data_IF_520563372092
#
_entry.id   IF_520563372092
#
_cell.length_a   1.000
_cell.length_b   1.000
_cell.length_c   1.000
_cell.angle_alpha   90.00
_cell.angle_beta   90.00
_cell.angle_gamma   90.00
#
_symmetry.space_group_name_H-M   'P 1'
#
loop_
_entity.id
_entity.type
_entity.pdbx_description
1 polymer ?
#
# COMPACT_ATOMS: atom_id res chain seq x y z
N UNK A 1 -4.34 1.61 5.78
CA UNK A 1 -4.41 2.80 5.26
C UNK A 1 -5.37 3.71 6.47
N UNK A 2 -6.28 3.68 6.97
CA UNK A 2 -7.09 4.95 7.52
C UNK A 2 -6.10 5.53 8.21
N UNK A 3 -5.23 4.96 9.70
CA UNK A 3 -3.84 5.87 9.75
C UNK A 3 -3.09 6.95 9.37
N UNK A 4 -2.82 6.18 8.01
CA UNK A 4 -1.55 7.32 7.30
C UNK A 4 -2.58 8.00 6.81
N UNK A 5 -3.34 8.01 6.73
CA UNK A 5 -4.63 9.11 5.80
C UNK A 5 -4.79 9.99 6.51
N UNK A 6 -5.22 9.79 7.97
CA UNK A 6 -5.30 10.69 8.96
C UNK A 6 -4.36 11.40 9.48
N UNK A 7 -3.00 11.20 9.17
CA UNK A 7 -1.82 11.86 9.57
C UNK A 7 -1.46 12.81 8.48
N UNK A 8 -1.88 11.70 7.22
CA UNK A 8 -1.44 13.05 5.98
C UNK A 8 -2.63 14.62 6.04
N UNK A 9 -3.64 13.74 6.28
CA UNK A 9 -4.54 15.18 6.58
C UNK A 9 -3.85 16.46 7.88
N UNK A 10 -4.34 15.45 9.07
CA UNK A 10 -3.79 16.02 9.95
C UNK A 10 -2.65 16.92 9.76
N UNK A 11 -1.72 16.54 9.13
CA UNK A 11 -0.70 17.99 8.95
C UNK A 11 -0.56 18.65 7.95
N UNK A 12 -1.50 18.22 7.26
CA UNK A 12 -1.79 19.17 6.21
C UNK A 12 -2.48 20.36 6.53
N UNK A 13 -3.70 19.97 7.43
CA UNK A 13 -4.28 21.04 8.15
C UNK A 13 -4.16 21.68 8.91
N UNK A 14 -2.69 21.03 9.28
CA UNK A 14 -2.10 22.02 11.17
C UNK A 14 -0.97 22.81 10.21
N UNK A 15 -0.43 22.48 8.93
CA UNK A 15 0.43 23.81 8.23
C UNK A 15 -0.52 24.98 7.46
N UNK A 16 -1.50 24.47 6.98
CA UNK A 16 -2.71 25.31 7.04
C UNK A 16 -3.20 26.19 7.75
N UNK A 17 -3.24 26.09 9.00
CA UNK A 17 -4.13 26.62 10.12
C UNK A 17 -5.55 26.04 9.61
N UNK A 18 -6.47 25.30 9.07
CA UNK A 18 -7.32 24.72 8.87
C UNK A 18 -7.88 23.84 10.10
N UNK A 19 -9.13 23.68 10.50
CA UNK A 19 -10.17 22.99 11.11
C UNK A 19 -10.29 21.78 10.68
N UNK A 20 -10.54 20.65 11.80
CA UNK A 20 -10.13 19.16 11.57
C UNK A 20 -12.01 19.33 10.67
N UNK A 21 -12.74 19.78 10.41
CA UNK A 21 -14.05 19.55 9.51
C UNK A 21 -13.52 19.71 8.34
N UNK A 22 -12.56 20.72 7.93
CA UNK A 22 -12.08 20.33 6.06
C UNK A 22 -12.78 19.00 5.73
N UNK A 23 -12.58 19.18 4.55
CA UNK A 23 -12.78 17.88 3.76
C UNK A 23 -11.28 17.42 3.29
N UNK A 24 -10.68 16.46 3.23
CA UNK A 24 -9.61 15.87 3.27
C UNK A 24 -9.26 16.00 1.20
N UNK A 25 -10.48 15.28 1.03
CA UNK A 25 -10.29 15.20 -0.68
C UNK A 25 -10.33 16.48 -1.27
N UNK A 26 -10.91 17.84 -1.13
CA UNK A 26 -11.10 18.37 -1.90
C UNK A 26 -9.89 19.26 -1.50
N UNK A 27 -9.49 19.51 0.36
CA UNK A 27 -7.90 19.93 0.25
C UNK A 27 -7.31 19.19 -0.58
N UNK A 28 -7.13 18.06 -0.72
CA UNK A 28 -5.74 17.04 -1.81
C UNK A 28 -5.66 17.64 -3.29
N UNK A 29 -7.33 17.83 -3.54
CA UNK A 29 -7.25 18.04 -4.88
C UNK A 29 -7.03 19.51 -4.97
N UNK A 30 -7.09 20.36 -4.64
CA UNK A 30 -7.13 22.15 -4.31
C UNK A 30 -5.30 22.12 -4.44
N UNK A 31 -4.84 21.78 -3.53
CA UNK A 31 -3.42 21.26 -3.44
C UNK A 31 -2.76 20.54 -4.17
N UNK A 32 -3.29 20.08 -5.20
CA UNK A 32 -2.67 18.98 -5.96
C UNK A 32 -1.77 18.09 -5.40
N UNK A 33 -2.13 17.38 -4.45
CA UNK A 33 -1.39 16.57 -3.55
C UNK A 33 -2.20 15.28 -3.75
N UNK A 34 -1.88 14.26 -4.46
CA UNK A 34 -1.90 13.02 -3.91
C UNK A 34 -2.02 12.19 -2.77
N UNK A 35 -3.25 11.27 -2.61
CA UNK A 35 -3.74 10.70 -1.57
C UNK A 35 -2.51 9.62 -1.64
N UNK A 36 -1.78 9.11 0.11
CA UNK A 36 -0.71 8.23 -0.19
C UNK A 36 -0.86 7.09 -0.42
N UNK A 37 -2.06 5.99 -0.38
CA UNK A 37 -2.78 5.09 -0.68
C UNK A 37 -2.46 5.55 -2.24
N UNK A 38 -2.68 6.06 -2.63
CA UNK A 38 -2.72 6.09 -4.59
C UNK A 38 -0.57 5.52 -4.96
N UNK A 39 0.01 6.55 -4.46
CA UNK A 39 1.30 6.88 -4.49
C UNK A 39 1.77 5.07 -3.58
N UNK A 40 1.45 4.77 -2.58
CA UNK A 40 2.10 3.34 -2.15
C UNK A 40 1.23 2.23 -3.23
N UNK A 41 0.21 2.00 -3.43
CA UNK A 41 -0.67 0.87 -4.62
C UNK A 41 0.18 1.55 -5.85
N UNK A 42 0.61 2.35 -6.22
CA UNK A 42 1.39 2.29 -7.75
C UNK A 42 3.10 2.22 -7.64
N UNK A 43 3.48 2.10 -6.45
CA UNK A 43 4.89 1.75 -5.92
C UNK A 43 5.25 -0.20 -5.67
N UNK A 44 3.88 -0.01 -5.05
CA UNK A 44 3.71 -1.70 -4.81
C UNK A 44 3.21 -2.28 -6.24
N UNK A 45 2.77 -1.70 -7.31
CA UNK A 45 2.25 -2.70 -8.54
C UNK A 45 3.55 -2.96 -9.45
N UNK A 46 4.36 -1.50 -9.15
CA UNK A 46 5.88 -0.97 -10.16
C UNK A 46 6.78 -1.97 -9.71
N UNK A 47 6.81 -2.24 -8.32
CA UNK A 47 7.77 -2.93 -7.65
C UNK A 47 7.30 -4.56 -8.03
N UNK A 48 6.24 -4.96 -7.77
CA UNK A 48 5.91 -6.36 -8.29
C UNK A 48 5.89 -6.44 -9.58
N UNK A 49 5.50 -5.21 -10.59
CA UNK A 49 5.99 -5.59 -11.82
C UNK A 49 7.34 -5.39 -12.31
N UNK A 50 8.07 -5.14 -11.80
CA UNK A 50 9.60 -5.41 -11.94
C UNK A 50 10.04 -6.70 -11.19
N UNK A 51 9.63 -7.16 -10.53
CA UNK A 51 10.26 -8.56 -9.85
C UNK A 51 10.08 -9.31 -11.25
N UNK A 52 8.92 -9.73 -11.72
CA UNK A 52 9.20 -10.90 -12.69
C UNK A 52 9.91 -10.29 -13.91
N UNK A 53 10.08 -8.99 -14.17
CA UNK A 53 10.66 -8.85 -15.28
C UNK A 53 12.32 -8.24 -15.47
N UNK A 54 12.78 -8.21 -14.28
CA UNK A 54 14.54 -8.15 -13.76
C UNK A 54 14.79 -9.90 -13.89
N UNK A 55 15.56 -10.32 -14.71
CA UNK A 55 16.58 -11.67 -14.27
C UNK A 55 17.47 -11.42 -13.27
N UNK A 56 17.40 -11.29 -11.91
CA UNK A 56 18.18 -11.11 -10.77
C UNK A 56 17.70 -12.48 -10.29
N UNK A 57 18.95 -13.05 -9.44
CA UNK A 57 18.70 -13.93 -8.29
C UNK A 57 17.48 -13.42 -6.94
N UNK A 58 17.41 -12.35 -7.18
CA UNK A 58 16.63 -11.67 -5.86
C UNK A 58 15.20 -11.75 -6.59
N UNK A 59 14.36 -11.79 -7.82
CA UNK A 59 13.30 -12.11 -8.40
C UNK A 59 13.12 -13.75 -8.39
N UNK A 60 14.39 -14.79 -8.35
CA UNK A 60 13.90 -16.16 -8.37
C UNK A 60 13.72 -16.34 -6.96
N UNK A 61 14.18 -15.77 -5.72
CA UNK A 61 14.20 -15.82 -4.28
C UNK A 61 12.71 -15.35 -4.10
N UNK A 62 12.46 -14.20 -4.43
CA UNK A 62 10.81 -13.93 -4.44
C UNK A 62 9.93 -14.72 -4.83
N UNK A 63 9.85 -15.07 -6.28
CA UNK A 63 9.41 -16.74 -6.78
C UNK A 63 8.98 -17.65 -5.87
N UNK A 64 10.23 -17.95 -5.29
CA UNK A 64 10.47 -19.36 -4.48
C UNK A 64 9.83 -19.08 -3.46
N UNK A 65 9.60 -18.22 -2.43
CA UNK A 65 8.99 -17.99 -1.21
C UNK A 65 8.03 -17.67 -1.38
N UNK A 66 7.06 -16.82 -2.43
CA UNK A 66 6.11 -16.50 -2.83
C UNK A 66 5.09 -18.08 -2.66
N UNK A 67 5.89 -18.61 -4.28
CA UNK A 67 5.37 -20.22 -3.86
C UNK A 67 5.34 -21.49 -2.66
N UNK A 68 6.60 -20.92 -1.56
CA UNK A 68 6.69 -21.70 -0.48
C UNK A 68 5.44 -21.23 0.46
N UNK A 69 5.41 -20.09 0.86
CA UNK A 69 4.68 -19.46 1.12
C UNK A 69 3.28 -19.74 1.21
N UNK A 70 2.74 -19.77 -0.08
CA UNK A 70 1.51 -20.10 -0.41
C UNK A 70 0.87 -21.44 -0.80
N UNK A 71 2.10 -22.35 -0.89
CA UNK A 71 1.70 -23.86 -0.22
C UNK A 71 1.68 -24.33 1.20
N UNK A 72 2.53 -23.86 2.02
CA UNK A 72 2.56 -24.46 3.12
C UNK A 72 1.57 -23.18 4.10
N UNK A 73 1.04 -21.93 3.58
CA UNK A 73 -0.01 -21.13 4.54
C UNK A 73 -1.56 -21.58 4.33
N UNK A 74 -1.52 -22.07 3.15
CA UNK A 74 -3.11 -22.43 2.58
C UNK A 74 -3.36 -24.11 3.13
N UNK A 75 -2.79 -24.61 3.63
CA UNK A 75 -2.96 -26.15 4.81
C UNK A 75 -4.02 -25.79 5.82
N UNK A 76 -3.37 -24.37 6.62
CA UNK A 76 -4.03 -24.14 7.69
C UNK A 76 -4.93 -23.63 7.94
N UNK A 77 -5.85 -23.22 6.78
CA UNK A 77 -7.01 -22.45 6.65
C UNK A 77 -8.28 -23.65 6.16
N UNK A 78 -7.84 -25.12 5.74
CA UNK A 78 -8.94 -26.24 5.18
C UNK A 78 -8.75 -27.06 6.88
N UNK A 79 -8.01 -26.93 7.95
CA UNK A 79 -8.17 -27.61 8.96
C UNK A 79 -8.88 -26.89 10.00
N UNK A 80 -9.63 -25.77 9.84
CA UNK A 80 -10.30 -24.95 11.00
C UNK A 80 -12.06 -24.96 10.47
N UNK A 81 -12.19 -26.02 9.05
CA UNK A 81 -13.87 -26.17 8.98
C UNK A 81 -13.96 -27.77 8.65
N UNK A 82 -13.50 -29.00 9.46
CA UNK A 82 -13.62 -29.71 9.72
C UNK A 82 -13.51 -30.00 11.10
#
# INVERSE_FOLDING_TARGET
MRRLESVQDRLIKQNLGLSKLSHNTALLKALNIEKIEDIINRNVLSLYNRIFKVESLASTYCLVLYFMVKRYLEPCWIGLYL
#
